data_IF_929826016463
#
_entry.id   IF_929826016463
#
_cell.length_a   1.000
_cell.length_b   1.000
_cell.length_c   1.000
_cell.angle_alpha   90.00
_cell.angle_beta   90.00
_cell.angle_gamma   90.00
#
_symmetry.space_group_name_H-M   'P 1'
#
loop_
_entity.id
_entity.type
_entity.pdbx_description
1 polymer ?
#
# COMPACT_ATOMS: atom_id res chain seq x y z
N UNK A 1 19.78 -8.78 -7.35
CA UNK A 1 20.08 -7.42 -6.62
C UNK A 1 19.17 -6.34 -6.59
N UNK A 2 19.29 -5.60 -7.43
CA UNK A 2 17.54 -4.46 -7.33
C UNK A 2 16.78 -4.83 -6.15
N UNK A 3 15.87 -6.19 -7.02
CA UNK A 3 15.05 -6.10 -6.26
C UNK A 3 14.86 -6.38 -4.83
N UNK A 4 15.62 -7.17 -4.52
CA UNK A 4 15.88 -7.53 -2.94
C UNK A 4 16.48 -6.07 -1.63
N UNK A 5 17.12 -5.09 -2.74
CA UNK A 5 17.66 -4.01 -1.98
C UNK A 5 16.26 -2.93 -2.01
N UNK A 6 15.18 -3.00 -2.52
CA UNK A 6 13.86 -2.76 -2.82
C UNK A 6 12.71 -2.87 -1.63
N UNK A 7 12.86 -4.19 -1.93
CA UNK A 7 11.85 -4.53 -0.83
C UNK A 7 12.55 -4.25 0.25
N UNK A 8 14.03 -4.65 0.83
CA UNK A 8 14.27 -4.49 2.52
C UNK A 8 14.36 -2.73 2.52
N UNK A 9 13.89 -2.20 1.89
CA UNK A 9 14.09 -0.36 1.96
C UNK A 9 13.18 -0.06 2.92
N UNK A 10 12.58 0.92 3.42
CA UNK A 10 11.20 1.22 4.57
C UNK A 10 10.39 1.54 3.26
N UNK A 11 8.82 1.12 4.22
CA UNK A 11 7.85 1.87 3.01
C UNK A 11 7.57 3.11 3.06
N UNK A 12 7.29 3.68 1.62
CA UNK A 12 7.15 4.91 1.51
C UNK A 12 7.11 5.15 -0.10
N UNK A 13 7.08 6.72 -0.49
CA UNK A 13 6.61 7.30 -1.84
C UNK A 13 8.26 6.61 -2.62
N UNK A 14 8.94 6.77 -1.92
CA UNK A 14 10.56 6.49 -2.99
C UNK A 14 10.71 4.94 -4.05
N UNK A 15 10.27 4.26 -2.26
CA UNK A 15 10.55 3.03 -2.10
C UNK A 15 9.22 2.35 -3.54
N UNK A 16 8.32 2.94 -3.36
CA UNK A 16 6.89 2.74 -4.41
C UNK A 16 7.55 2.69 -5.69
N UNK A 17 8.10 3.58 -6.19
CA UNK A 17 8.27 4.27 -7.43
C UNK A 17 9.31 3.49 -7.55
N UNK A 18 10.40 2.91 -7.00
CA UNK A 18 11.40 1.78 -7.24
C UNK A 18 11.20 0.71 -7.46
N UNK A 19 10.13 -0.01 -6.76
CA UNK A 19 9.16 -0.90 -6.88
C UNK A 19 8.39 -1.19 -7.95
N UNK A 20 7.69 0.16 -8.23
CA UNK A 20 7.03 0.21 -9.82
C UNK A 20 7.74 -0.03 -11.28
N UNK A 21 8.99 0.42 -11.17
CA UNK A 21 9.54 0.66 -12.66
C UNK A 21 10.39 -1.00 -12.43
N UNK A 22 10.63 -1.54 -11.07
CA UNK A 22 10.94 -3.22 -11.06
C UNK A 22 9.81 -4.03 -11.35
N UNK A 23 8.78 -4.11 -10.99
CA UNK A 23 7.41 -4.50 -11.19
C UNK A 23 7.08 -4.53 -12.73
N UNK A 24 7.43 -3.04 -13.60
CA UNK A 24 7.39 -2.82 -14.84
C UNK A 24 8.52 -3.76 -15.98
N UNK A 25 9.09 -4.03 -15.42
CA UNK A 25 10.34 -4.78 -16.02
C UNK A 25 10.20 -6.28 -16.31
N UNK A 26 10.00 -6.58 -17.69
CA UNK A 26 9.24 -7.59 -18.38
C UNK A 26 10.89 -8.95 -17.58
N UNK A 27 11.62 -8.03 -17.70
CA UNK A 27 12.64 -9.22 -16.93
C UNK A 27 12.31 -9.95 -15.54
N UNK A 28 11.28 -8.92 -14.97
CA UNK A 28 11.50 -9.22 -13.24
C UNK A 28 10.62 -10.79 -12.77
N UNK A 29 9.84 -10.97 -14.10
CA UNK A 29 9.02 -12.43 -14.25
C UNK A 29 10.24 -13.86 -13.94
N UNK A 30 10.84 -13.55 -14.54
CA UNK A 30 11.85 -14.70 -14.22
C UNK A 30 12.51 -15.01 -12.80
N UNK A 31 12.26 -14.16 -11.97
CA UNK A 31 13.54 -13.88 -10.74
C UNK A 31 12.06 -14.60 -9.59
N UNK A 32 13.08 -15.17 -8.74
CA UNK A 32 12.34 -16.18 -7.82
C UNK A 32 11.43 -14.80 -6.73
N UNK A 33 11.93 -13.81 -6.67
CA UNK A 33 11.34 -12.65 -6.37
C UNK A 33 10.42 -12.38 -6.77
N UNK A 34 9.95 -12.76 -7.45
CA UNK A 34 8.89 -11.72 -8.57
C UNK A 34 7.52 -11.79 -7.79
N UNK A 35 7.12 -12.87 -7.25
CA UNK A 35 5.90 -13.00 -6.58
C UNK A 35 5.67 -12.06 -5.14
N UNK A 36 6.60 -11.85 -4.31
CA UNK A 36 7.06 -10.99 -3.24
C UNK A 36 6.55 -9.46 -4.14
N UNK A 37 7.70 -9.35 -4.77
CA UNK A 37 7.79 -7.98 -5.39
C UNK A 37 6.38 -7.50 -6.09
N UNK A 38 5.44 -8.16 -6.52
CA UNK A 38 4.04 -7.97 -7.21
C UNK A 38 3.32 -7.96 -5.88
N UNK A 39 3.52 -8.43 -4.95
CA UNK A 39 2.90 -8.21 -3.73
C UNK A 39 2.76 -7.15 -3.06
N UNK A 40 4.23 -6.40 -3.17
CA UNK A 40 4.96 -5.41 -1.95
C UNK A 40 4.15 -3.80 -3.09
N UNK A 41 4.13 -4.28 -4.27
CA UNK A 41 3.94 -3.44 -5.53
C UNK A 41 2.56 -3.27 -5.62
N UNK A 42 1.47 -3.79 -5.22
CA UNK A 42 -0.04 -4.05 -5.20
C UNK A 42 -0.15 -3.83 -3.54
N UNK A 43 0.75 -3.23 -2.91
CA UNK A 43 0.10 -2.87 -1.57
C UNK A 43 -0.43 -3.74 -0.77
N UNK A 44 -0.22 -5.26 -1.02
CA UNK A 44 -0.55 -6.46 -0.22
C UNK A 44 -0.01 -6.96 0.84
N UNK A 45 -0.92 -7.58 2.00
CA UNK A 45 -0.81 -7.88 3.02
C UNK A 45 0.35 -9.07 2.70
N UNK A 46 1.32 -9.38 3.37
CA UNK A 46 2.66 -10.73 3.23
C UNK A 46 2.48 -11.67 4.72
N UNK A 47 2.52 -12.71 4.31
CA UNK A 47 2.31 -13.63 4.87
C UNK A 47 3.41 -14.26 5.72
N UNK A 48 3.68 -14.48 7.10
CA UNK A 48 5.10 -15.48 7.25
C UNK A 48 6.08 -15.89 6.68
N UNK A 49 5.23 -17.19 6.02
CA UNK A 49 5.70 -17.91 5.31
C UNK A 49 6.43 -17.17 4.07
N UNK A 50 5.58 -16.59 3.59
CA UNK A 50 6.27 -15.52 2.05
C UNK A 50 7.44 -14.66 2.56
N UNK A 51 7.23 -14.18 3.44
CA UNK A 51 8.96 -13.77 4.69
C UNK A 51 9.70 -14.16 4.51
N UNK A 52 9.77 -15.46 5.15
CA UNK A 52 10.30 -17.04 5.50
C UNK A 52 11.18 -17.81 4.52
N UNK A 53 10.02 -17.59 3.51
CA UNK A 53 11.33 -17.90 1.65
C UNK A 53 11.75 -16.60 1.44
N UNK A 54 11.55 -15.43 1.45
CA UNK A 54 11.93 -14.70 0.93
C UNK A 54 13.68 -13.96 1.72
N UNK A 55 13.73 -14.71 3.20
CA UNK A 55 14.62 -14.43 4.04
C UNK A 55 15.78 -15.97 3.45
N UNK A 56 15.30 -17.17 3.13
CA UNK A 56 16.24 -17.88 2.84
C UNK A 56 17.07 -17.06 1.49
N UNK A 57 16.61 -16.38 0.46
CA UNK A 57 17.20 -16.10 -0.44
C UNK A 57 18.24 -14.81 0.02
N UNK A 58 18.22 -14.38 0.96
CA UNK A 58 19.14 -13.39 1.71
C UNK A 58 20.61 -13.86 1.58
N UNK A 59 21.08 -13.01 1.67
CA UNK A 59 22.87 -12.84 2.23
C UNK A 59 22.59 -12.83 3.75
N UNK A 60 23.98 -13.03 4.64
CA UNK A 60 24.31 -12.96 5.75
C UNK A 60 24.08 -11.07 5.51
N UNK A 61 24.94 -10.60 5.22
CA UNK A 61 24.94 -8.96 5.63
C UNK A 61 23.66 -8.06 5.22
N UNK A 62 22.43 -8.97 4.65
CA UNK A 62 21.41 -8.31 4.50
C UNK A 62 19.96 -8.18 5.64
N UNK A 63 20.45 -10.05 6.59
CA UNK A 63 20.02 -9.89 7.64
C UNK A 63 20.58 -8.86 8.52
N UNK A 64 20.99 -7.97 8.72
CA UNK A 64 21.40 -7.29 9.88
C UNK A 64 20.44 -6.79 10.88
N UNK A 65 21.17 -6.83 11.88
CA UNK A 65 20.40 -6.35 12.90
C UNK A 65 20.30 -5.28 13.67
N UNK A 66 18.86 -4.29 13.59
CA UNK A 66 18.64 -2.79 14.13
C UNK A 66 19.09 -2.70 15.89
N UNK A 67 18.79 -1.47 16.11
CA UNK A 67 19.46 -1.11 17.48
C UNK A 67 18.50 -1.84 18.42
N UNK A 68 17.19 -1.96 18.02
CA UNK A 68 15.83 -2.97 18.81
C UNK A 68 15.94 -4.01 18.68
N UNK A 69 16.89 -4.74 17.89
CA UNK A 69 16.68 -6.37 17.82
C UNK A 69 16.37 -7.04 17.13
N UNK A 70 15.46 -5.94 16.13
CA UNK A 70 14.91 -6.70 14.84
C UNK A 70 15.60 -6.44 13.97
N UNK A 71 15.44 -7.83 12.84
CA UNK A 71 16.47 -7.25 11.48
C UNK A 71 15.77 -6.60 10.25
N UNK A 72 16.19 -5.82 9.50
CA UNK A 72 15.85 -5.01 8.63
C UNK A 72 14.73 -5.51 8.13
N UNK A 73 14.73 -6.47 7.65
CA UNK A 73 13.75 -7.38 7.04
C UNK A 73 12.65 -7.06 7.44
N UNK A 74 12.35 -7.91 8.88
CA UNK A 74 11.80 -7.81 10.11
C UNK A 74 10.64 -6.48 9.89
N UNK A 75 11.58 -5.30 9.84
CA UNK A 75 10.96 -3.64 9.92
C UNK A 75 10.47 -3.38 8.54
N UNK A 76 10.89 -3.72 7.90
CA UNK A 76 10.31 -3.11 6.34
C UNK A 76 8.96 -4.17 6.17
N UNK A 77 9.02 -5.23 6.49
CA UNK A 77 7.84 -5.99 6.18
C UNK A 77 6.45 -5.36 7.01
N UNK A 78 6.90 -5.18 8.37
CA UNK A 78 5.58 -4.47 9.40
C UNK A 78 5.54 -3.37 8.84
N UNK A 79 6.41 -2.33 8.64
CA UNK A 79 6.45 -1.00 8.31
C UNK A 79 5.18 -1.62 6.52
N UNK A 80 5.80 -2.37 5.93
CA UNK A 80 4.67 -2.82 4.79
C UNK A 80 3.28 -3.25 4.88
N UNK A 81 3.36 -4.33 5.69
CA UNK A 81 2.14 -4.49 6.02
C UNK A 81 0.78 -3.78 6.45
N UNK A 82 1.55 -2.51 7.26
CA UNK A 82 1.02 -1.45 7.97
C UNK A 82 0.49 -0.57 7.23
N UNK A 83 0.84 -0.17 5.82
CA UNK A 83 0.57 0.47 5.03
C UNK A 83 -0.05 -0.48 3.87
N UNK A 84 -0.42 -1.55 3.60
CA UNK A 84 -1.33 -2.23 3.03
C UNK A 84 -2.76 -2.37 4.60
N UNK A 85 -2.46 -2.40 5.34
CA UNK A 85 -3.70 -2.02 6.14
C UNK A 85 -4.17 -0.83 6.54
N UNK A 86 -3.57 0.42 6.01
CA UNK A 86 -4.23 1.10 5.61
C UNK A 86 -5.07 1.26 4.64
N UNK A 87 -5.17 0.61 3.26
CA UNK A 87 -5.59 0.21 2.19
C UNK A 87 -6.82 -0.49 2.29
N UNK A 88 -6.83 -1.36 3.81
CA UNK A 88 -7.76 -1.88 3.72
C UNK A 88 -8.81 -1.27 4.61
N UNK A 89 -8.42 -1.15 5.45
CA UNK A 89 -9.45 -0.30 6.75
C UNK A 89 -9.39 1.34 6.95
N UNK A 90 -10.66 1.75 7.09
CA UNK A 90 -10.70 2.75 7.70
C UNK A 90 -10.53 3.29 8.66
N UNK A 91 -10.03 2.52 9.84
CA UNK A 91 -9.82 2.37 11.38
C UNK A 91 -9.47 0.61 11.88
N UNK A 92 -8.49 1.07 12.95
CA UNK A 92 -8.37 -0.50 13.39
C UNK A 92 -7.73 -0.20 14.64
N UNK A 93 -8.05 -0.75 15.85
CA UNK A 93 -7.38 -0.75 16.92
C UNK A 93 -6.41 -1.80 17.17
N UNK A 94 -5.11 -1.19 18.12
CA UNK A 94 -3.68 -1.04 17.94
C UNK A 94 -3.64 -2.46 18.46
N UNK A 95 -4.70 -3.51 18.95
CA UNK A 95 -4.79 -4.92 19.51
C UNK A 95 -4.77 -5.77 18.13
N UNK A 96 -5.87 -5.63 17.46
CA UNK A 96 -5.79 -6.13 16.03
C UNK A 96 -4.68 -5.96 15.28
N UNK A 97 -4.37 -4.46 14.73
CA UNK A 97 -3.71 -4.09 14.13
C UNK A 97 -2.26 -4.85 14.66
N UNK A 98 -1.58 -5.12 15.84
CA UNK A 98 -0.66 -5.86 16.27
C UNK A 98 -0.69 -7.15 15.77
N UNK A 99 -2.00 -7.75 16.05
CA UNK A 99 -2.19 -9.48 15.17
C UNK A 99 -1.79 -9.33 14.11
N UNK A 100 -2.35 -8.57 13.19
CA UNK A 100 -1.89 -8.35 11.80
C UNK A 100 -0.52 -8.12 11.37
N UNK A 101 0.53 -7.47 12.19
CA UNK A 101 1.75 -7.38 12.18
C UNK A 101 2.67 -8.45 12.61
N UNK A 102 2.02 -9.04 13.51
CA UNK A 102 3.21 -10.03 14.41
C UNK A 102 3.26 -9.16 15.37
N UNK A 103 2.99 -8.15 15.93
CA UNK A 103 3.38 -7.00 16.67
C UNK A 103 2.70 -6.98 18.59
N UNK A 104 3.37 -6.57 19.12
CA UNK A 104 2.35 -6.03 20.29
C UNK A 104 1.67 -5.02 19.87
N UNK A 105 1.12 -4.29 20.32
CA UNK A 105 0.35 -3.18 20.65
C UNK A 105 0.86 -2.13 20.65
N UNK A 106 1.42 -1.92 21.71
CA UNK A 106 2.27 -1.03 22.11
C UNK A 106 3.43 -0.59 20.85
N UNK A 107 4.24 -1.72 20.19
CA UNK A 107 4.88 -1.58 19.09
C UNK A 107 3.82 -1.85 17.71
N UNK A 108 2.79 -1.96 17.44
CA UNK A 108 2.21 -1.29 16.43
C UNK A 108 1.72 0.53 16.50
N UNK A 109 1.48 0.66 18.00
CA UNK A 109 1.36 2.19 18.32
C UNK A 109 2.97 2.81 17.86
N UNK A 110 3.48 2.42 18.20
CA UNK A 110 4.93 2.97 18.05
C UNK A 110 5.52 3.22 16.85
N UNK A 111 5.19 1.83 15.93
CA UNK A 111 5.55 1.76 14.55
C UNK A 111 4.32 3.07 13.70
N UNK A 112 3.62 2.91 13.96
CA UNK A 112 2.18 3.49 13.07
C UNK A 112 2.59 5.26 13.35
N UNK A 113 2.31 5.56 14.70
CA UNK A 113 3.16 6.77 14.96
C UNK A 113 4.50 7.05 14.24
N UNK A 114 5.70 6.28 14.25
CA UNK A 114 6.50 6.96 13.36
C UNK A 114 6.22 7.14 11.84
N UNK A 115 5.87 6.22 11.00
CA UNK A 115 5.04 6.40 9.98
C UNK A 115 4.69 7.72 9.60
N UNK A 116 3.61 7.64 10.53
CA UNK A 116 2.43 9.12 10.25
C UNK A 116 3.61 10.07 10.41
N UNK A 117 5.03 10.21 11.87
CA UNK A 117 5.41 11.55 11.65
C UNK A 117 6.69 11.72 10.26
N UNK A 118 6.86 10.81 9.86
CA UNK A 118 7.67 10.83 8.75
C UNK A 118 7.08 11.11 7.12
N UNK A 119 5.78 11.15 7.25
CA UNK A 119 5.21 11.49 6.02
C UNK A 119 4.98 10.31 4.97
N UNK A 120 5.33 8.91 5.72
CA UNK A 120 5.00 7.55 4.93
C UNK A 120 3.85 6.98 5.28
N UNK A 121 3.15 7.53 5.96
CA UNK A 121 1.90 6.66 6.20
C UNK A 121 0.67 8.63 6.48
N UNK A 122 -0.30 8.18 6.13
CA UNK A 122 -1.52 9.52 6.14
C UNK A 122 -2.30 8.89 7.22
N UNK A 123 -2.85 9.44 8.43
CA UNK A 123 -3.33 9.03 9.23
C UNK A 123 -3.13 9.59 10.64
N UNK A 124 -4.29 9.77 11.82
CA UNK A 124 -4.26 9.83 12.76
C UNK A 124 -4.94 8.83 14.31
N UNK A 125 -3.78 9.38 15.24
CA UNK A 125 -4.09 7.92 16.41
C UNK A 125 -4.85 8.42 17.91
N UNK A 126 -6.08 7.80 18.19
CA UNK A 126 -6.39 7.83 18.98
C UNK A 126 -6.19 7.09 20.00
N UNK A 127 -5.14 7.73 21.02
CA UNK A 127 -4.40 6.98 21.92
C UNK A 127 -5.47 6.74 23.26
N UNK A 128 -6.51 7.32 23.90
CA UNK A 128 -7.30 6.21 24.46
C UNK A 128 -8.09 5.60 24.39
N UNK A 129 -8.81 5.58 23.13
CA UNK A 129 -9.42 4.44 22.42
C UNK A 129 -8.54 3.32 21.91
N UNK A 130 -7.26 3.27 21.52
CA UNK A 130 -6.14 2.43 21.15
C UNK A 130 -6.47 2.35 19.59
N UNK A 131 -6.99 3.72 19.10
CA UNK A 131 -7.41 3.47 17.79
C UNK A 131 -6.32 4.03 16.49
N UNK A 132 -6.51 3.67 15.60
CA UNK A 132 -5.34 4.37 14.37
C UNK A 132 -6.61 4.20 13.21
N UNK A 133 -7.11 5.94 12.77
CA UNK A 133 -7.84 6.30 11.71
C UNK A 133 -6.62 6.55 10.18
N UNK A 134 -6.98 5.81 9.27
CA UNK A 134 -6.27 5.47 8.35
C UNK A 134 -6.70 6.94 7.41
N UNK A 135 -6.62 7.64 6.91
CA UNK A 135 -6.76 8.23 5.49
C UNK A 135 -6.01 8.08 4.05
N UNK A 136 -7.56 7.96 3.55
CA UNK A 136 -6.49 7.62 2.20
C UNK A 136 -6.51 9.04 1.69
N UNK A 137 -4.97 8.37 0.82
CA UNK A 137 -4.24 9.49 0.16
C UNK A 137 -3.05 8.91 -0.10
N UNK A 138 -2.24 9.49 -1.33
CA UNK A 138 -0.70 9.39 -1.26
C UNK A 138 0.40 9.88 -0.14
N UNK A 139 0.97 9.45 0.74
CA UNK A 139 2.15 10.00 1.36
C UNK A 139 2.70 10.26 0.66
N UNK A 140 2.95 11.94 1.16
CA UNK A 140 4.47 12.29 0.42
C UNK A 140 6.02 12.09 0.94
N UNK A 141 5.91 11.43 1.54
CA UNK A 141 7.64 11.36 2.48
C UNK A 141 8.04 11.91 3.62
N UNK A 142 7.72 13.59 3.07
CA UNK A 142 8.31 14.39 3.77
C UNK A 142 7.40 14.28 5.65
N UNK A 143 8.54 14.89 6.45
CA UNK A 143 7.88 15.21 7.57
C UNK A 143 7.49 15.76 8.42
N UNK A 144 5.83 15.05 8.64
CA UNK A 144 4.84 15.98 9.31
C UNK A 144 3.75 16.19 8.19
N UNK A 145 4.03 15.59 7.25
CA UNK A 145 2.98 15.62 6.07
C UNK A 145 1.73 14.42 6.51
N UNK A 146 2.19 13.60 7.15
CA UNK A 146 1.31 12.52 7.37
C UNK A 146 0.33 12.92 8.16
N UNK A 147 0.90 13.62 8.87
CA UNK A 147 -1.18 14.00 9.65
C UNK A 147 -1.76 14.82 8.75
N UNK A 148 -3.50 14.53 8.45
CA UNK A 148 -4.28 14.66 7.86
C UNK A 148 -4.63 16.13 8.02
N UNK A 149 -4.44 16.90 6.92
CA UNK A 149 -5.00 18.18 7.06
C UNK A 149 -5.99 17.94 6.12
N UNK A 150 -7.09 18.71 6.79
CA UNK A 150 -8.60 19.34 6.26
C UNK A 150 -9.63 17.97 6.27
N UNK A 151 -10.05 17.99 7.49
CA UNK A 151 -11.39 16.90 7.45
C UNK A 151 -12.40 17.80 6.46
N UNK A 152 -12.83 18.40 5.87
CA UNK A 152 -14.06 19.47 4.89
C UNK A 152 -13.50 18.81 3.80
N UNK A 153 -14.78 18.58 3.78
CA UNK A 153 -14.48 18.22 1.60
C UNK A 153 -13.99 16.97 1.48
N UNK A 154 -13.81 15.95 2.39
CA UNK A 154 -13.17 14.75 2.11
C UNK A 154 -14.64 13.61 1.33
N UNK A 155 -15.50 13.64 2.04
CA UNK A 155 -16.73 12.92 1.67
C UNK A 155 -17.22 13.52 0.06
N UNK A 156 -17.31 14.77 0.07
CA UNK A 156 -17.04 15.23 -1.19
C UNK A 156 -16.52 14.71 -2.45
N UNK A 157 -15.12 15.02 -2.11
CA UNK A 157 -14.41 14.76 -3.24
C UNK A 157 -14.89 13.23 -3.59
N UNK A 158 -14.78 12.36 -2.09
CA UNK A 158 -14.85 10.88 -2.79
C UNK A 158 -16.29 10.46 -3.09
N UNK A 159 -17.48 11.28 -3.10
CA UNK A 159 -18.52 11.37 -3.87
C UNK A 159 -18.28 11.67 -5.71
N UNK A 160 -17.22 12.78 -5.90
CA UNK A 160 -17.08 13.18 -6.63
C UNK A 160 -16.39 12.13 -7.72
N UNK A 161 -15.31 11.47 -7.26
CA UNK A 161 -14.30 10.62 -7.82
C UNK A 161 -15.57 9.11 -8.37
N UNK A 162 -16.30 8.87 -7.54
CA UNK A 162 -17.20 7.62 -7.59
C UNK A 162 -17.83 8.04 -9.13
N UNK A 163 -18.79 9.25 -8.99
CA UNK A 163 -19.17 10.02 -10.23
C UNK A 163 -18.33 9.62 -11.41
N UNK A 164 -17.54 10.11 -11.40
CA UNK A 164 -16.05 10.24 -12.48
C UNK A 164 -15.71 8.67 -12.46
N UNK A 165 -15.63 7.95 -12.11
CA UNK A 165 -15.33 6.53 -12.18
C UNK A 165 -16.66 5.71 -13.16
N UNK A 166 -17.90 6.16 -12.40
CA UNK A 166 -19.16 5.61 -12.98
C UNK A 166 -19.63 5.86 -14.17
N UNK A 167 -18.92 7.55 -15.04
CA UNK A 167 -19.03 7.64 -15.50
C UNK A 167 -18.36 7.08 -16.98
N UNK A 168 -16.59 6.97 -16.68
CA UNK A 168 -15.82 6.65 -17.59
C UNK A 168 -16.27 4.61 -17.43
N UNK A 169 -16.64 3.74 -16.79
CA UNK A 169 -17.09 3.03 -17.16
C UNK A 169 -18.55 2.89 -17.84
N UNK A 170 -19.04 3.80 -18.29
CA UNK A 170 -20.53 3.70 -19.33
C UNK A 170 -20.15 4.46 -20.65
N UNK A 171 -18.50 5.34 -20.32
CA UNK A 171 -17.73 5.48 -21.82
C UNK A 171 -17.03 4.38 -22.39
N UNK A 172 -16.83 3.72 -21.37
CA UNK A 172 -16.16 2.00 -21.77
C UNK A 172 -16.78 1.27 -22.11
N UNK A 173 -18.39 1.19 -21.56
CA UNK A 173 -19.23 0.05 -22.29
C UNK A 173 -20.19 0.50 -23.89
N UNK A 174 -19.33 1.95 -23.80
CA UNK A 174 -20.37 2.40 -25.16
C UNK A 174 -19.46 2.52 -26.32
N UNK A 175 -17.91 2.66 -25.83
CA UNK A 175 -17.02 1.75 -26.41
C UNK A 175 -17.05 0.87 -26.96
N UNK A 176 -16.74 -0.46 -26.32
CA UNK A 176 -16.73 -1.74 -26.18
C UNK A 176 -18.16 -1.49 -27.16
N UNK A 177 -19.47 -1.34 -27.09
CA UNK A 177 -20.05 -2.01 -27.99
C UNK A 177 -20.67 -1.09 -29.14
N UNK A 178 -19.69 -0.07 -29.82
CA UNK A 178 -19.77 0.83 -30.80
C UNK A 178 -18.94 -0.25 -31.65
N UNK A 179 -17.65 -0.65 -30.95
CA UNK A 179 -16.65 -1.73 -31.63
C UNK A 179 -16.94 -3.01 -32.16
N UNK A 180 -17.73 -3.75 -31.08
CA UNK A 180 -18.14 -4.93 -31.07
C UNK A 180 -19.43 -5.06 -32.31
N UNK A 181 -20.63 -4.14 -32.02
CA UNK A 181 -21.87 -4.42 -32.90
C UNK A 181 -22.26 -2.89 -32.96
N UNK A 182 -21.83 -2.24 -34.33
CA UNK A 182 -21.99 -1.23 -34.86
C UNK A 182 -23.47 -1.08 -35.64
N UNK A 183 -23.61 -2.14 -35.64
CA UNK A 183 -25.14 -1.96 -36.48
C UNK A 183 -26.31 -1.96 -35.46
N UNK A 184 -26.07 -2.18 -34.41
CA UNK A 184 -26.91 -2.42 -32.94
C UNK A 184 -27.23 -0.87 -32.72
N UNK A 185 -25.64 -0.31 -32.93
CA UNK A 185 -25.58 1.06 -31.87
C UNK A 185 -26.38 2.04 -33.22
N UNK A 186 -25.70 2.24 -34.40
CA UNK A 186 -26.43 3.00 -35.56
C UNK A 186 -28.22 2.68 -35.65
N UNK A 187 -28.42 1.69 -35.14
CA UNK A 187 -29.75 1.50 -35.28
C UNK A 187 -30.58 2.18 -33.89
N UNK A 188 -30.11 2.72 -32.66
CA UNK A 188 -30.45 2.89 -31.46
C UNK A 188 -29.74 4.09 -31.05
N UNK A 189 -28.85 4.67 -31.56
CA UNK A 189 -28.67 6.21 -32.15
C UNK A 189 -29.35 7.43 -32.63
N UNK A 190 -30.54 6.46 -33.09
CA UNK A 190 -30.56 7.53 -33.98
C UNK A 190 -31.88 8.28 -33.10
N UNK A 191 -31.70 9.63 -33.02
CA UNK A 191 -32.32 10.93 -32.26
C UNK A 191 -33.63 10.84 -32.97
#
# INVERSE_FOLDING_TARGET
MAVKCAILAPAGPTRSRALARLYKDERAVQLGEFGILEKIFLDRLLSPQEVDKFAEGLQPHQLATTSDGSTVLAKAIVEHNLLGASRLYNNIRFGALGSLLGLGAEKAEETTARMIEQGRLVGRIDQLDGIVWFEGGEASGEKGSGKAEVLTGKEVRRWGANVESLSEDVENVTNSLQNEFPDFVAAKLVI
#
